data_IF_749994142590
#
_entry.id   IF_749994142590
#
_cell.length_a   1.000
_cell.length_b   1.000
_cell.length_c   1.000
_cell.angle_alpha   90.00
_cell.angle_beta   90.00
_cell.angle_gamma   90.00
#
_symmetry.space_group_name_H-M   'P 1'
#
loop_
_entity.id
_entity.type
_entity.pdbx_description
1 polymer ?
#
# COMPACT_ATOMS: atom_id res chain seq x y z
N UNK A 1 -6.11 -1.81 6.71
CA UNK A 1 -7.33 -2.07 7.62
C UNK A 1 -8.82 -2.08 6.78
N UNK A 2 -9.62 -2.26 7.73
CA UNK A 2 -10.99 -1.63 6.93
C UNK A 2 -11.06 -0.69 6.82
N UNK A 3 -11.93 -0.20 5.11
CA UNK A 3 -12.09 0.99 5.09
C UNK A 3 -13.60 1.57 5.72
N UNK A 4 -13.18 2.79 6.75
CA UNK A 4 -14.56 3.53 7.23
C UNK A 4 -14.40 4.92 6.78
N UNK A 5 -13.91 5.16 5.49
CA UNK A 5 -13.81 6.59 4.86
C UNK A 5 -13.25 7.15 5.38
N UNK A 6 -13.68 8.42 6.23
CA UNK A 6 -13.03 9.39 7.53
C UNK A 6 -12.44 8.95 8.64
N UNK A 7 -12.00 7.50 8.92
CA UNK A 7 -11.33 6.95 9.90
C UNK A 7 -10.15 8.05 11.39
N UNK A 8 -11.12 8.42 12.30
CA UNK A 8 -10.54 9.43 13.45
C UNK A 8 -10.64 8.79 14.45
N UNK A 9 -11.54 7.91 14.78
CA UNK A 9 -11.21 6.92 15.68
C UNK A 9 -10.54 5.80 16.39
N UNK A 10 -9.75 6.28 16.90
CA UNK A 10 -8.94 4.61 17.42
C UNK A 10 -8.67 3.09 17.31
N UNK A 11 -10.61 3.08 18.65
CA UNK A 11 -10.79 1.97 18.36
C UNK A 11 -11.84 1.23 17.19
N UNK A 12 -11.82 2.24 16.42
CA UNK A 12 -12.44 1.87 15.05
C UNK A 12 -11.26 1.36 14.22
N UNK A 13 -10.02 1.30 14.28
CA UNK A 13 -9.17 0.51 13.68
C UNK A 13 -9.13 -0.78 13.44
N UNK A 14 -9.47 -1.72 12.42
CA UNK A 14 -9.84 -3.16 11.99
C UNK A 14 -8.56 -3.78 11.11
N UNK A 15 -8.16 -4.48 11.78
CA UNK A 15 -7.47 -5.18 10.27
C UNK A 15 -8.11 -6.29 9.28
N UNK A 16 -7.79 -5.92 8.25
CA UNK A 16 -8.58 -6.87 7.54
C UNK A 16 -7.87 -8.38 7.86
N UNK A 17 -9.10 -9.84 7.73
CA UNK A 17 -8.33 -10.61 8.47
C UNK A 17 -7.11 -11.18 7.42
N UNK A 18 -6.26 -12.01 8.00
CA UNK A 18 -4.98 -12.58 7.98
C UNK A 18 -3.73 -11.34 6.93
N UNK A 19 -4.30 -9.66 7.14
CA UNK A 19 -3.39 -9.27 6.56
C UNK A 19 -1.75 -9.16 7.72
N UNK A 20 -2.18 -8.78 9.12
CA UNK A 20 -1.02 -9.25 9.92
C UNK A 20 -0.19 -9.93 10.06
N UNK A 21 -0.46 -11.62 9.47
CA UNK A 21 0.46 -12.61 9.30
C UNK A 21 0.85 -12.30 8.11
N UNK A 22 0.48 -12.05 6.84
CA UNK A 22 0.91 -11.83 5.94
C UNK A 22 1.88 -10.47 5.46
N UNK A 23 2.00 -9.54 6.11
CA UNK A 23 3.22 -8.24 7.06
C UNK A 23 4.06 -9.10 8.07
N UNK A 24 3.74 -10.27 8.89
CA UNK A 24 5.20 -10.90 9.59
C UNK A 24 5.36 -11.14 8.85
N UNK A 25 4.92 -12.20 7.92
CA UNK A 25 5.84 -13.44 6.81
C UNK A 25 6.92 -12.44 5.99
N UNK A 26 6.25 -11.47 5.63
CA UNK A 26 7.27 -10.46 4.71
C UNK A 26 7.99 -10.19 5.38
N UNK A 27 7.86 -9.70 6.44
CA UNK A 27 9.37 -8.63 7.52
C UNK A 27 10.31 -10.49 7.96
N UNK A 28 9.81 -11.15 8.11
CA UNK A 28 10.61 -12.64 8.25
C UNK A 28 11.47 -13.28 7.29
N UNK A 29 10.93 -12.64 5.73
CA UNK A 29 12.38 -12.63 4.97
C UNK A 29 13.06 -11.71 4.41
N UNK A 30 12.83 -10.54 5.64
CA UNK A 30 13.71 -9.55 5.87
C UNK A 30 13.17 -8.39 4.91
N UNK A 31 12.09 -8.26 4.35
CA UNK A 31 11.12 -7.17 4.15
C UNK A 31 11.02 -5.56 4.96
N UNK A 32 11.45 -4.14 4.59
CA UNK A 32 11.09 -3.40 5.48
C UNK A 32 9.67 -3.04 5.03
N UNK A 33 8.85 -2.57 6.03
CA UNK A 33 7.31 -2.23 6.12
C UNK A 33 7.00 -0.37 6.09
N UNK A 34 6.74 -0.38 4.90
CA UNK A 34 6.33 1.27 4.82
C UNK A 34 4.83 1.20 4.66
N UNK A 35 4.24 3.03 4.78
CA UNK A 35 2.93 3.15 4.73
C UNK A 35 2.80 4.36 4.27
N UNK A 36 2.53 4.54 3.39
CA UNK A 36 2.46 5.81 2.24
C UNK A 36 0.81 5.90 1.89
N UNK A 37 0.01 7.23 2.55
CA UNK A 37 -1.11 7.15 2.38
C UNK A 37 -1.60 8.79 1.96
N UNK A 38 -3.26 8.98 1.52
CA UNK A 38 -3.30 10.13 1.18
C UNK A 38 -4.93 10.44 1.59
N UNK A 39 -4.51 11.57 2.95
CA UNK A 39 -5.33 11.99 4.09
C UNK A 39 -6.10 13.67 3.55
N UNK A 40 -6.80 13.56 2.45
CA UNK A 40 -7.34 14.96 2.37
C UNK A 40 -8.42 15.35 3.30
N UNK A 41 -8.99 14.63 3.71
CA UNK A 41 -9.74 14.25 5.20
C UNK A 41 -9.23 15.44 5.99
N UNK A 42 -8.15 15.86 6.12
CA UNK A 42 -7.26 17.14 6.77
C UNK A 42 -7.47 17.97 6.30
N UNK A 43 -7.14 18.27 5.19
CA UNK A 43 -7.38 19.66 3.75
C UNK A 43 -9.14 20.09 4.07
N UNK A 44 -9.72 18.76 4.40
CA UNK A 44 -11.45 18.95 4.34
C UNK A 44 -12.07 19.76 5.84
N UNK A 45 -10.85 19.70 6.62
CA UNK A 45 -11.35 19.72 8.16
C UNK A 45 -12.17 18.86 8.44
N UNK A 46 -12.31 17.32 8.01
CA UNK A 46 -12.86 16.10 8.26
C UNK A 46 -12.26 15.10 9.50
N UNK A 47 -11.41 15.42 9.66
CA UNK A 47 -9.95 15.24 10.42
C UNK A 47 -8.91 16.09 10.66
N UNK A 48 -8.30 15.67 11.86
CA UNK A 48 -7.09 16.87 12.20
C UNK A 48 -5.89 15.36 12.06
N UNK A 49 -4.63 16.44 11.90
CA UNK A 49 -3.60 15.74 12.37
C UNK A 49 -3.31 14.79 13.48
N UNK A 50 -3.91 15.50 14.30
CA UNK A 50 -3.63 14.40 15.84
C UNK A 50 -5.34 13.23 15.75
N UNK A 51 -5.83 13.30 15.17
CA UNK A 51 -6.70 12.14 14.58
C UNK A 51 -5.83 11.33 13.76
N UNK A 52 -5.16 11.77 12.71
CA UNK A 52 -4.99 10.86 11.91
C UNK A 52 -3.92 9.82 12.61
N UNK A 53 -2.99 10.62 13.65
CA UNK A 53 -1.50 10.29 14.81
C UNK A 53 -2.27 8.90 15.37
N UNK A 54 -3.66 9.41 16.06
CA UNK A 54 -3.89 8.58 16.66
C UNK A 54 -4.44 7.29 16.13
N UNK A 55 -4.98 6.98 14.92
CA UNK A 55 -5.29 6.12 14.29
C UNK A 55 -4.23 5.44 13.58
N UNK A 56 -2.73 6.20 13.71
CA UNK A 56 -1.80 5.22 13.18
C UNK A 56 -0.94 4.86 14.38
N UNK A 57 -1.03 5.24 15.35
CA UNK A 57 -0.78 4.85 16.98
C UNK A 57 -1.22 3.75 16.75
N UNK A 58 -2.49 3.60 17.21
CA UNK A 58 -3.47 2.31 17.42
C UNK A 58 -3.10 1.25 16.43
N UNK A 59 -2.90 1.33 14.94
CA UNK A 59 -2.53 0.58 13.81
C UNK A 59 -0.86 0.24 14.34
N UNK A 60 -0.47 0.67 14.54
CA UNK A 60 0.94 -0.14 15.36
C UNK A 60 0.62 -0.80 16.21
N UNK A 61 0.18 -0.40 17.26
CA UNK A 61 -0.49 -1.20 18.70
C UNK A 61 -0.84 -2.92 18.16
N UNK A 62 -1.68 -2.50 17.47
CA UNK A 62 -2.77 -3.90 17.26
C UNK A 62 -1.46 -4.63 16.27
N UNK A 63 -0.62 -4.22 15.44
CA UNK A 63 0.59 -5.11 14.34
C UNK A 63 1.67 -5.17 15.37
N UNK A 64 2.38 -4.67 16.51
CA UNK A 64 3.17 -4.90 17.25
C UNK A 64 2.44 -6.43 18.29
N UNK A 65 1.19 -6.72 18.22
CA UNK A 65 0.51 -7.61 18.99
C UNK A 65 0.91 -8.66 18.16
N UNK A 66 1.44 -8.83 16.64
CA UNK A 66 1.60 -9.74 15.65
C UNK A 66 2.93 -10.03 15.41
N UNK A 67 3.74 -9.16 16.27
CA UNK A 67 5.51 -8.77 16.06
C UNK A 67 5.86 -8.40 14.30
N UNK A 68 4.89 -7.01 14.42
CA UNK A 68 4.92 -6.68 12.83
C UNK A 68 5.19 -5.18 13.80
N UNK A 69 6.31 -4.60 12.57
CA UNK A 69 6.74 -3.03 12.70
C UNK A 69 6.79 -2.70 11.84
N UNK A 70 6.20 -1.39 11.55
CA UNK A 70 6.38 -0.62 10.22
C UNK A 70 7.58 0.61 10.61
N UNK A 71 8.35 0.09 9.83
CA UNK A 71 9.38 1.06 9.41
C UNK A 71 9.40 2.66 9.45
N UNK A 72 8.51 2.94 8.82
CA UNK A 72 7.84 4.48 9.10
C UNK A 72 6.48 4.43 8.32
N UNK A 73 5.70 5.65 8.59
CA UNK A 73 4.14 6.18 7.74
C UNK A 73 4.30 7.34 7.22
N UNK A 74 4.45 7.68 5.78
CA UNK A 74 4.25 8.91 5.48
C UNK A 74 2.68 9.22 4.85
N UNK A 75 2.45 10.71 4.95
CA UNK A 75 1.08 11.10 4.75
C UNK A 75 0.76 12.35 4.08
N UNK A 76 0.21 12.42 3.21
CA UNK A 76 -0.24 13.60 1.84
C UNK A 76 -1.45 13.72 2.50
N UNK A 77 -1.51 15.12 3.14
CA UNK A 77 -2.59 16.04 3.68
C UNK A 77 -3.25 16.62 2.94
N UNK A 78 -2.75 17.18 1.67
CA UNK A 78 -3.64 18.14 0.31
C UNK A 78 -4.74 17.52 -0.33
N UNK A 79 -5.47 18.35 -1.10
CA UNK A 79 -6.42 18.19 -2.02
C UNK A 79 -6.08 17.64 -2.90
N UNK A 80 -6.94 16.98 -3.80
CA UNK A 80 -6.30 16.59 -5.37
C UNK A 80 -6.53 17.73 -5.64
N UNK A 81 -5.41 18.19 -6.57
CA UNK A 81 -5.72 19.43 -7.64
C UNK A 81 -4.65 20.33 -7.24
N UNK A 82 -4.43 20.12 -5.62
CA UNK A 82 -3.34 21.15 -5.50
C UNK A 82 -1.74 21.28 -5.50
N UNK A 83 -1.30 20.09 -6.48
CA UNK A 83 -0.69 20.34 -7.35
C UNK A 83 1.18 20.14 -6.34
N UNK A 84 0.93 19.47 -5.44
CA UNK A 84 1.43 18.97 -4.37
C UNK A 84 2.47 17.57 -4.98
N UNK A 85 3.71 17.68 -4.30
CA UNK A 85 4.41 16.34 -4.63
C UNK A 85 4.53 15.30 -4.03
N UNK A 86 4.01 14.85 -2.82
CA UNK A 86 3.24 14.08 -1.71
C UNK A 86 2.44 13.41 -2.17
N UNK A 87 1.54 13.76 -2.76
CA UNK A 87 -0.22 13.17 -3.17
C UNK A 87 0.21 11.92 -4.12
N UNK A 88 0.07 10.48 -4.06
CA UNK A 88 -0.54 9.80 -4.84
C UNK A 88 -0.82 10.16 -6.01
N UNK A 89 -0.74 9.99 -7.21
CA UNK A 89 0.19 9.11 -7.96
C UNK A 89 1.60 9.84 -8.01
N UNK A 90 1.44 11.32 -7.11
CA UNK A 90 3.20 12.15 -7.45
C UNK A 90 3.99 10.84 -6.71
N UNK A 91 5.71 10.96 -6.88
CA UNK A 91 6.26 10.09 -6.13
C UNK A 91 6.97 10.51 -5.50
N UNK A 92 6.59 11.58 -4.04
CA UNK A 92 7.37 12.47 -3.26
C UNK A 92 7.57 12.01 -1.89
N UNK A 93 6.58 11.06 -1.75
CA UNK A 93 6.61 10.42 -0.36
C UNK A 93 7.57 8.76 -0.75
N UNK A 94 7.69 8.42 -1.77
CA UNK A 94 8.51 7.30 -2.00
C UNK A 94 10.10 8.27 -2.22
N UNK A 95 10.17 9.36 -3.01
CA UNK A 95 11.43 10.58 -2.80
C UNK A 95 11.99 10.10 -1.46
N UNK A 96 11.16 10.48 -0.47
CA UNK A 96 11.35 10.88 0.79
C UNK A 96 11.95 9.78 1.87
N UNK A 97 11.38 8.91 1.26
CA UNK A 97 11.20 7.73 2.09
C UNK A 97 12.70 6.41 1.42
N UNK A 98 13.18 6.80 -0.04
CA UNK A 98 14.21 6.52 -0.66
C UNK A 98 15.44 6.83 0.19
N UNK A 99 15.27 8.31 0.18
CA UNK A 99 16.31 9.54 0.53
C UNK A 99 16.79 8.74 1.66
N UNK A 100 15.64 8.87 3.00
CA UNK A 100 16.17 8.79 4.29
C UNK A 100 16.76 7.22 4.40
N UNK A 101 15.75 6.31 3.84
CA UNK A 101 15.93 4.48 4.40
C UNK A 101 17.57 4.07 3.32
N UNK A 102 17.66 4.56 2.38
CA UNK A 102 18.32 4.57 1.38
C UNK A 102 17.47 3.06 0.31
N UNK A 103 16.45 3.73 0.39
CA UNK A 103 15.16 2.36 -0.44
C UNK A 103 16.07 2.29 -1.65
N UNK A 104 16.16 1.10 -2.95
CA UNK A 104 16.08 1.23 -4.35
C UNK A 104 14.94 0.63 -4.78
N UNK A 105 14.41 1.47 -5.88
CA UNK A 105 12.98 0.98 -6.42
C UNK A 105 12.76 -0.51 -7.10
N UNK A 106 13.85 -1.05 -7.74
CA UNK A 106 13.70 -2.27 -8.33
C UNK A 106 13.85 -3.04 -7.17
N UNK A 107 14.05 -2.98 -5.93
CA UNK A 107 13.76 -3.66 -4.82
C UNK A 107 12.64 -3.69 -4.24
N UNK A 108 12.07 -2.64 -4.53
CA UNK A 108 10.66 -2.23 -3.68
C UNK A 108 9.42 -2.68 -5.14
N UNK A 109 8.17 -3.34 -3.73
CA UNK A 109 6.90 -3.01 -4.46
C UNK A 109 5.57 -2.30 -3.88
N UNK A 110 4.77 -1.71 -4.31
CA UNK A 110 3.70 -1.24 -3.30
C UNK A 110 2.35 -2.13 -3.83
N UNK A 111 1.90 -2.46 -2.79
CA UNK A 111 0.39 -3.14 -2.47
C UNK A 111 -0.61 -1.38 -2.08
N UNK A 112 -1.48 -1.64 -2.98
CA UNK A 112 -2.67 -0.73 -3.06
C UNK A 112 -3.71 -1.08 -3.32
N UNK A 113 -5.17 -0.50 -2.60
CA UNK A 113 -6.76 -0.71 -3.18
C UNK A 113 -7.16 0.29 -4.15
N UNK A 114 -6.08 1.13 -5.09
CA UNK A 114 -6.77 2.59 -5.47
C UNK A 114 -5.71 2.32 -6.65
N UNK A 115 -6.17 2.66 -7.69
CA UNK A 115 -5.40 2.96 -8.71
C UNK A 115 -4.27 4.78 -8.93
N UNK A 116 -4.64 5.05 -8.25
CA UNK A 116 -3.28 5.98 -7.32
C UNK A 116 -2.36 5.42 -6.86
N UNK A 117 -2.69 4.37 -6.31
CA UNK A 117 -0.87 3.46 -5.73
C UNK A 117 -0.37 3.12 -6.77
N UNK A 118 -1.24 1.92 -8.10
CA UNK A 118 -0.53 1.39 -8.75
C UNK A 118 -0.06 2.51 -9.43
N UNK A 119 -0.10 3.69 -10.38
CA UNK A 119 0.27 4.56 -10.59
C UNK A 119 1.60 5.41 -9.81
N UNK A 120 1.39 5.35 -8.53
CA UNK A 120 2.81 5.86 -8.07
C UNK A 120 3.66 4.90 -7.85
N UNK A 121 3.31 3.00 -7.85
CA UNK A 121 4.50 2.10 -8.39
C UNK A 121 5.17 2.43 -9.49
N UNK A 122 4.23 2.86 -10.53
CA UNK A 122 5.13 3.55 -11.53
C UNK A 122 5.64 4.13 -12.04
N UNK A 123 5.53 5.81 -11.24
CA UNK A 123 5.68 7.13 -11.18
C UNK A 123 7.12 7.25 -10.75
N UNK A 124 7.19 5.85 -9.15
CA UNK A 124 8.05 5.95 -8.66
C UNK A 124 9.37 5.20 -9.06
N UNK A 125 8.75 4.23 -10.35
CA UNK A 125 9.67 3.13 -11.07
C UNK A 125 9.92 2.10 -10.24
N UNK A 126 8.79 1.52 -9.32
CA UNK A 126 8.72 0.19 -8.03
C UNK A 126 8.76 -0.46 -9.07
N UNK A 127 9.43 -2.05 -8.66
CA UNK A 127 9.74 -3.20 -9.12
C UNK A 127 8.33 -3.81 -9.92
N UNK A 128 7.21 -3.74 -8.80
CA UNK A 128 6.14 -4.04 -8.77
C UNK A 128 4.78 -3.22 -8.20
N UNK A 129 3.46 -2.90 -8.63
CA UNK A 129 2.46 -2.68 -8.59
C UNK A 129 1.45 -3.64 -8.22
N UNK A 130 0.93 -4.00 -6.99
CA UNK A 130 -0.40 -5.03 -6.81
C UNK A 130 -1.21 -4.14 -6.42
N UNK A 131 -2.19 -4.42 -7.09
CA UNK A 131 -3.84 -4.06 -6.91
C UNK A 131 -4.81 -5.40 -5.70
N UNK A 132 -4.51 -5.06 -4.64
CA UNK A 132 -5.95 -5.92 -3.66
C UNK A 132 -7.37 -5.47 -3.50
N UNK A 133 -7.89 -6.68 -4.50
CA UNK A 133 -9.43 -6.26 -4.25
C UNK A 133 -9.78 -6.33 -3.03
N UNK A 134 -9.34 -6.05 -1.86
CA UNK A 134 -10.09 -5.77 -0.34
C UNK A 134 -10.08 -4.17 -0.85
N UNK A 135 -11.02 -3.30 0.26
CA UNK A 135 -11.33 -1.84 0.16
C UNK A 135 -11.93 -1.59 -1.04
N UNK A 136 -11.41 -0.84 -1.84
CA UNK A 136 -11.21 0.00 -3.16
C UNK A 136 -11.28 -0.99 -4.23
N UNK A 137 -10.67 -1.97 -4.16
CA UNK A 137 -9.49 -2.55 -5.35
C UNK A 137 -10.53 -3.20 -6.36
N UNK A 138 -11.92 -3.53 -5.81
CA UNK A 138 -12.55 -4.79 -6.17
C UNK A 138 -12.84 -3.69 -7.75
N UNK A 139 -13.73 -2.71 -7.11
CA UNK A 139 -14.71 -1.41 -8.36
C UNK A 139 -13.31 -0.72 -8.61
N UNK A 140 -12.44 -0.59 -8.27
CA UNK A 140 -10.98 0.25 -9.25
C UNK A 140 -10.02 -1.42 -10.32
N UNK A 141 -10.64 -2.08 -9.63
CA UNK A 141 -9.79 -3.65 -10.72
C UNK A 141 -11.30 -3.56 -12.06
N UNK A 142 -12.04 -3.53 -11.71
CA UNK A 142 -13.42 -2.93 -12.53
C UNK A 142 -13.82 -2.19 -13.74
N UNK A 143 -13.53 -0.81 -13.16
CA UNK A 143 -13.22 -0.27 -13.77
C UNK A 143 -12.27 0.61 -15.07
N UNK A 144 -11.43 -0.74 -14.77
CA UNK A 144 -10.06 -0.89 -15.51
C UNK A 144 -10.34 -2.23 -16.17
N UNK A 145 -11.47 -2.68 -16.28
CA UNK A 145 -12.03 -3.80 -17.53
C UNK A 145 -11.18 -4.77 -17.00
N UNK A 146 -10.81 -5.31 -15.73
CA UNK A 146 -10.21 -6.39 -15.46
C UNK A 146 -10.79 -7.36 -14.63
N UNK A 147 -10.64 -8.45 -15.04
CA UNK A 147 -11.40 -9.82 -14.48
C UNK A 147 -11.34 -10.43 -13.16
N UNK A 148 -11.87 -10.00 -12.48
CA UNK A 148 -11.82 -10.44 -10.48
C UNK A 148 -12.19 -11.79 -10.38
N UNK A 149 -12.79 -12.81 -11.03
CA UNK A 149 -13.46 -13.86 -10.76
C UNK A 149 -12.30 -15.12 -10.48
N UNK A 150 -10.86 -14.86 -10.37
CA UNK A 150 -9.98 -15.46 -10.09
C UNK A 150 -10.05 -15.84 -8.55
N UNK A 151 -9.73 -16.90 -8.46
CA UNK A 151 -8.63 -17.47 -7.05
C UNK A 151 -7.38 -16.92 -6.42
N UNK A 152 -7.08 -16.37 -5.44
CA UNK A 152 -5.94 -15.98 -4.68
C UNK A 152 -4.83 -14.95 -5.47
N UNK A 153 -4.19 -15.06 -6.44
CA UNK A 153 -3.50 -13.68 -7.04
C UNK A 153 -3.28 -14.25 -8.65
N UNK A 154 -3.76 -12.97 -10.17
CA UNK A 154 -4.03 -13.10 -11.15
C UNK A 154 -2.42 -12.19 -11.71
N UNK A 155 -1.82 -12.87 -12.24
CA UNK A 155 -0.30 -11.42 -12.76
C UNK A 155 -0.90 -11.39 -13.86
N UNK A 156 -0.57 -9.90 -14.52
CA UNK A 156 -0.67 -8.98 -16.04
C UNK A 156 -0.11 -9.00 -16.44
N UNK A 157 -0.15 -9.09 -17.92
CA UNK A 157 1.01 -9.09 -18.81
C UNK A 157 1.63 -7.79 -18.83
N UNK A 158 2.82 -7.69 -18.80
CA UNK A 158 3.12 -5.93 -18.75
C UNK A 158 1.92 -4.96 -20.19
N UNK A 159 1.76 -3.46 -19.46
CA UNK A 159 0.98 -3.22 -19.97
C UNK A 159 2.14 -1.79 -20.40
N UNK A 160 2.00 -1.29 -21.99
CA UNK A 160 2.25 -0.26 -22.51
C UNK A 160 1.72 0.72 -21.72
N UNK A 161 2.48 1.87 -21.28
CA UNK A 161 2.33 3.31 -20.21
C UNK A 161 1.48 3.08 -19.03
N UNK A 162 1.77 2.09 -18.33
CA UNK A 162 1.68 1.69 -16.97
C UNK A 162 0.65 1.66 -16.38
N UNK A 163 -0.73 2.06 -17.09
CA UNK A 163 -1.98 2.18 -16.24
C UNK A 163 -2.34 1.53 -15.75
N UNK A 164 -2.12 -0.26 -15.64
CA UNK A 164 -2.45 -1.49 -15.09
C UNK A 164 -1.87 -2.05 -14.29
N UNK A 165 -2.13 -2.45 -12.94
CA UNK A 165 -1.52 -3.08 -11.99
C UNK A 165 -0.32 -4.59 -12.28
N UNK A 166 0.51 -4.91 -11.70
CA UNK A 166 1.65 -6.33 -12.42
C UNK A 166 1.06 -7.34 -12.06
N UNK A 167 -0.02 -7.08 -11.13
CA UNK A 167 -0.70 -8.38 -10.28
C UNK A 167 -1.75 -7.44 -9.90
N UNK A 168 -2.68 -8.71 -9.64
CA UNK A 168 -3.91 -8.56 -8.83
C UNK A 168 -4.05 -9.63 -8.12
N UNK A 169 -4.37 -9.42 -6.58
CA UNK A 169 -4.30 -10.08 -5.32
C UNK A 169 -5.49 -10.25 -4.83
N UNK A 170 -6.43 -11.18 -4.40
CA UNK A 170 -7.74 -11.28 -3.36
C UNK A 170 -7.56 -10.05 -2.13
N UNK A 171 -6.08 -10.35 -1.63
CA UNK A 171 -5.83 -9.81 -0.42
C UNK A 171 -4.48 -9.73 -0.14
N UNK A 172 -4.02 -9.31 0.98
CA UNK A 172 -2.52 -9.24 1.48
C UNK A 172 -1.87 -10.37 1.57
N UNK A 173 -2.51 -11.30 1.83
CA UNK A 173 -1.86 -12.43 1.57
C UNK A 173 -1.91 -13.33 0.65
N UNK A 174 -2.47 -13.02 -0.72
CA UNK A 174 -2.23 -13.53 -1.79
C UNK A 174 -1.11 -13.06 -2.58
N UNK A 175 -0.79 -11.25 -2.14
CA UNK A 175 0.29 -10.27 -2.27
C UNK A 175 1.62 -10.73 -1.94
N UNK A 176 1.28 -10.93 -0.43
CA UNK A 176 2.58 -11.65 0.16
C UNK A 176 3.26 -13.09 -0.73
N UNK A 177 2.06 -13.99 -0.34
CA UNK A 177 2.30 -15.24 -2.06
C UNK A 177 3.46 -15.05 -3.18
N UNK A 178 3.02 -13.73 -3.52
CA UNK A 178 3.51 -13.68 -5.08
C UNK A 178 5.08 -13.02 -4.98
N UNK A 179 4.91 -11.96 -3.65
CA UNK A 179 6.11 -11.26 -3.63
C UNK A 179 6.97 -12.44 -2.71
N UNK A 180 6.86 -13.53 -2.10
CA UNK A 180 7.57 -14.66 -1.63
C UNK A 180 8.22 -15.74 -2.74
N UNK A 181 7.36 -15.64 -3.64
CA UNK A 181 7.75 -16.43 -5.09
C UNK A 181 9.14 -15.79 -5.63
N UNK A 182 9.15 -14.47 -5.80
CA UNK A 182 9.71 -13.56 -6.77
C UNK A 182 11.55 -13.51 -5.77
N UNK A 183 11.07 -13.74 -4.10
CA UNK A 183 12.51 -14.05 -3.53
C UNK A 183 12.53 -15.11 -3.75
N UNK A 184 12.32 -16.54 -3.51
CA UNK A 184 12.86 -17.20 -3.48
C UNK A 184 13.64 -17.58 -5.34
N UNK A 185 13.84 -16.66 -5.82
CA UNK A 185 14.24 -16.96 -7.53
C UNK A 185 15.64 -15.89 -7.23
N UNK A 186 15.84 -15.51 -6.39
CA UNK A 186 17.55 -14.68 -5.94
C UNK A 186 17.61 -13.91 -4.96
N UNK A 187 19.06 -13.13 -4.48
CA UNK A 187 19.14 -12.70 -3.09
C UNK A 187 18.71 -11.46 -3.36
N UNK A 188 18.34 -10.95 -2.72
CA UNK A 188 17.82 -8.97 -2.26
C UNK A 188 16.30 -8.70 -3.26
N UNK A 189 15.47 -9.07 -1.77
CA UNK A 189 14.43 -7.96 -2.38
C UNK A 189 14.48 -7.08 -0.33
N UNK A 190 15.21 -5.99 -0.61
CA UNK A 190 15.29 -4.95 0.34
C UNK A 190 14.19 -4.31 0.55
#
# INVERSE_FOLDING_TARGET
>A
IQDRHYLKEPDQVELIPGAALALKRLMDQGCRLFVVTNQSGIARGLLTLDDHRAVQQRLQEILAGYRVELTADLMCPHLPGKGCSCRKPSPGMWTALKDEYGLHPRQSVIIGDKISDILFGFSSGLKASILVLTGHGQAEAQSLGLDTSFKGLYQLPPSPGGARPHVLARNLAAAETWISSMNAIGPGLV
#
